data_IF_535189455676
#
_entry.id   IF_535189455676
#
_cell.length_a   1.000
_cell.length_b   1.000
_cell.length_c   1.000
_cell.angle_alpha   90.00
_cell.angle_beta   90.00
_cell.angle_gamma   90.00
#
_symmetry.space_group_name_H-M   'P 1'
#
loop_
_entity.id
_entity.type
_entity.pdbx_description
1 polymer ?
#
# COMPACT_ATOMS: atom_id res chain seq x y z
N UNK A 1 -34.95 52.61 8.35
CA UNK A 1 -34.66 52.47 6.56
C UNK A 1 -32.88 52.04 6.74
N UNK A 2 -32.38 50.87 5.87
CA UNK A 2 -32.70 49.96 5.74
C UNK A 2 -32.28 49.20 5.60
N UNK A 3 -32.53 47.87 4.78
CA UNK A 3 -32.12 46.01 5.24
C UNK A 3 -31.16 45.77 3.91
N UNK A 4 -30.39 44.66 4.19
CA UNK A 4 -30.16 43.67 3.05
C UNK A 4 -29.24 44.18 2.30
N UNK A 5 -28.11 43.03 1.84
CA UNK A 5 -28.06 41.85 1.49
C UNK A 5 -26.64 41.20 1.79
N UNK A 6 -25.97 40.29 2.18
CA UNK A 6 -26.16 38.74 2.01
C UNK A 6 -25.22 38.45 0.91
N UNK A 7 -24.56 37.24 1.16
CA UNK A 7 -23.64 36.17 -0.04
C UNK A 7 -22.34 36.81 -0.53
N UNK A 8 -21.46 36.43 0.34
CA UNK A 8 -20.18 36.42 -0.22
C UNK A 8 -19.52 35.06 -0.01
N UNK A 9 -19.11 34.13 -1.04
CA UNK A 9 -18.89 33.30 -0.93
C UNK A 9 -17.67 32.01 -0.17
N UNK A 10 -17.66 31.51 0.81
CA UNK A 10 -16.74 30.56 1.29
C UNK A 10 -15.54 29.36 0.19
N UNK A 11 -14.64 31.21 -0.50
CA UNK A 11 -13.70 30.44 -1.13
C UNK A 11 -12.74 30.05 0.00
N UNK A 12 -12.36 28.36 -0.02
CA UNK A 12 -11.51 28.10 0.55
C UNK A 12 -10.27 28.94 0.43
N UNK A 13 -9.83 29.67 0.80
CA UNK A 13 -8.23 30.48 1.04
C UNK A 13 -7.10 29.86 1.66
N UNK A 14 -6.62 28.83 0.39
CA UNK A 14 -5.57 28.78 0.29
C UNK A 14 -4.21 29.50 0.36
N UNK A 15 -4.11 30.20 1.45
CA UNK A 15 -2.78 31.21 1.61
C UNK A 15 -2.15 30.35 1.17
N UNK A 16 -1.08 31.43 0.26
CA UNK A 16 0.33 30.85 -1.01
C UNK A 16 1.16 31.02 0.48
N UNK A 17 1.46 29.36 0.43
CA UNK A 17 2.60 29.09 1.61
C UNK A 17 3.98 30.09 1.34
N UNK A 18 4.33 30.70 2.44
CA UNK A 18 5.51 31.35 2.06
C UNK A 18 6.72 30.65 2.41
N UNK A 19 6.99 29.90 1.24
CA UNK A 19 8.40 29.01 0.95
C UNK A 19 9.48 29.19 2.06
N UNK A 20 9.61 30.04 1.78
CA UNK A 20 11.05 30.46 2.93
C UNK A 20 10.49 30.20 4.15
N UNK A 21 9.97 30.80 4.54
CA UNK A 21 9.13 30.68 6.04
C UNK A 21 8.80 29.39 6.75
N UNK A 22 8.39 28.15 5.56
CA UNK A 22 8.18 27.07 6.23
C UNK A 22 9.15 26.44 5.96
N UNK A 23 10.11 26.40 5.82
CA UNK A 23 11.32 26.01 5.23
C UNK A 23 12.33 26.06 6.63
N UNK A 24 12.43 27.19 6.99
CA UNK A 24 12.72 27.35 8.30
C UNK A 24 12.11 27.39 9.42
N UNK A 25 10.55 26.94 9.89
CA UNK A 25 9.81 26.44 10.27
C UNK A 25 10.07 24.70 10.73
N UNK A 26 10.44 23.96 9.76
CA UNK A 26 10.76 22.60 9.50
C UNK A 26 12.24 22.23 10.10
N UNK A 27 12.93 23.02 9.83
CA UNK A 27 14.18 23.30 9.83
C UNK A 27 14.54 23.34 12.00
N UNK A 28 13.59 24.18 12.18
CA UNK A 28 13.40 24.64 13.47
C UNK A 28 12.80 23.09 14.18
N UNK A 29 12.06 22.41 13.92
CA UNK A 29 11.31 21.36 14.21
C UNK A 29 12.29 19.86 14.69
N UNK A 30 13.40 20.05 13.33
CA UNK A 30 14.33 18.74 13.32
C UNK A 30 15.40 19.48 14.43
N UNK A 31 15.69 20.64 14.44
CA UNK A 31 16.75 20.95 15.54
C UNK A 31 16.35 20.74 16.98
N UNK A 32 15.08 20.82 17.44
CA UNK A 32 14.02 21.00 18.61
C UNK A 32 13.95 19.06 18.71
N UNK A 33 14.09 18.52 17.76
CA UNK A 33 13.46 16.80 17.96
C UNK A 33 15.16 16.69 17.97
N UNK A 34 16.32 17.05 18.14
CA UNK A 34 17.71 16.92 18.31
C UNK A 34 18.70 16.34 16.60
N UNK A 35 17.64 16.63 15.70
CA UNK A 35 18.32 16.20 14.42
C UNK A 35 18.98 17.40 13.72
N UNK A 36 19.90 17.08 13.10
CA UNK A 36 20.51 18.73 12.35
C UNK A 36 19.59 18.02 10.43
N UNK A 37 19.28 19.30 9.84
CA UNK A 37 18.65 18.96 8.67
C UNK A 37 19.70 18.40 7.13
N UNK A 38 20.50 17.34 7.48
CA UNK A 38 21.44 16.67 6.53
C UNK A 38 20.27 16.40 4.84
N UNK A 39 19.53 16.09 4.59
CA UNK A 39 18.59 15.83 3.62
C UNK A 39 17.71 17.15 2.88
N UNK A 40 17.92 16.92 2.00
CA UNK A 40 17.20 17.60 0.75
C UNK A 40 15.59 17.44 0.62
N UNK A 41 14.91 18.29 0.37
CA UNK A 41 13.07 17.74 -0.07
C UNK A 41 13.09 17.70 -1.16
N UNK A 42 12.93 16.41 -1.33
CA UNK A 42 13.28 15.96 -2.76
C UNK A 42 11.92 15.39 -2.93
N UNK A 43 10.73 15.25 -2.43
CA UNK A 43 9.00 14.90 -2.45
C UNK A 43 8.16 15.97 -2.41
N UNK A 44 7.16 15.91 -3.68
CA UNK A 44 6.19 16.97 -3.58
C UNK A 44 4.88 15.94 -2.82
N UNK A 45 3.87 16.84 -1.66
CA UNK A 45 2.86 15.52 -1.69
C UNK A 45 2.01 15.20 -2.27
N UNK A 46 2.15 15.37 -3.27
CA UNK A 46 1.57 14.25 -4.72
C UNK A 46 2.62 13.14 -5.18
N UNK A 47 3.61 13.27 -5.19
CA UNK A 47 4.92 12.36 -5.03
C UNK A 47 4.81 11.73 -3.95
N UNK A 48 4.69 12.21 -2.94
CA UNK A 48 4.40 11.36 -1.39
C UNK A 48 3.28 10.44 -1.07
N UNK A 49 2.21 11.08 -1.86
CA UNK A 49 0.62 10.31 -1.75
C UNK A 49 0.61 9.10 -2.75
N UNK A 50 1.12 9.26 -4.23
CA UNK A 50 1.94 8.44 -4.99
C UNK A 50 2.69 7.17 -4.56
N UNK A 51 3.97 7.46 -3.96
CA UNK A 51 4.63 6.30 -3.51
C UNK A 51 3.82 5.70 -2.52
N UNK A 52 3.46 6.37 -1.31
CA UNK A 52 2.43 5.50 -0.49
C UNK A 52 1.18 4.52 -0.60
N UNK A 53 1.00 5.32 -1.65
CA UNK A 53 -0.53 4.37 -2.62
C UNK A 53 0.15 3.19 -3.18
N UNK A 54 1.37 3.43 -3.70
CA UNK A 54 2.08 2.36 -4.72
C UNK A 54 2.49 1.51 -3.83
N UNK A 55 2.87 1.97 -2.58
CA UNK A 55 4.03 0.70 -1.60
C UNK A 55 2.39 -0.05 -0.98
N UNK A 56 1.58 0.11 -0.78
CA UNK A 56 0.25 -0.20 -0.30
C UNK A 56 -0.07 -1.34 -1.44
N UNK A 57 0.09 -0.92 -3.06
CA UNK A 57 0.05 -2.27 -4.07
C UNK A 57 -1.91 -2.67 -3.98
N UNK A 58 -2.77 -2.46 -3.77
CA UNK A 58 -3.58 -2.58 -2.58
C UNK A 58 -4.47 -3.90 -3.60
N UNK A 59 -4.80 -3.43 -4.87
CA UNK A 59 -5.90 -4.10 -5.63
C UNK A 59 -4.71 -5.37 -6.59
N UNK A 60 -3.25 -4.96 -6.83
CA UNK A 60 -2.48 -5.97 -7.57
C UNK A 60 -1.86 -6.86 -6.35
N UNK A 61 -1.84 -6.55 -4.84
CA UNK A 61 -1.64 -7.69 -3.71
C UNK A 61 -2.64 -8.49 -4.12
N UNK A 62 -3.82 -7.98 -3.84
CA UNK A 62 -4.87 -8.94 -3.75
C UNK A 62 -5.44 -9.85 -5.23
N UNK A 63 -4.93 -9.15 -6.28
CA UNK A 63 -5.18 -9.58 -7.39
C UNK A 63 -4.49 -11.00 -7.55
N UNK A 64 -2.67 -10.87 -7.43
CA UNK A 64 -1.78 -12.25 -6.96
C UNK A 64 -2.61 -13.14 -5.54
N UNK A 65 -3.01 -12.88 -4.85
CA UNK A 65 -3.54 -13.51 -4.01
C UNK A 65 -4.80 -14.02 -4.40
N UNK A 66 -5.52 -13.95 -5.35
CA UNK A 66 -6.99 -14.11 -5.30
C UNK A 66 -7.68 -15.37 -5.62
N UNK A 67 -6.49 -16.37 -5.82
CA UNK A 67 -6.52 -17.90 -5.69
C UNK A 67 -7.00 -18.63 -3.98
N UNK A 68 -5.88 -17.84 -3.45
CA UNK A 68 -5.67 -17.94 -1.50
C UNK A 68 -7.01 -17.46 -0.96
N UNK A 69 -7.04 -15.92 -1.48
CA UNK A 69 -8.35 -15.26 -1.25
C UNK A 69 -9.62 -16.17 -1.03
N UNK A 70 -10.30 -17.42 -2.71
CA UNK A 70 -11.17 -17.55 -3.05
C UNK A 70 -11.61 -18.97 -1.84
N UNK A 71 -10.17 -19.85 -1.66
CA UNK A 71 -10.18 -20.60 -1.03
C UNK A 71 -9.85 -20.67 0.56
N UNK A 72 -10.00 -19.26 0.80
CA UNK A 72 -10.42 -18.94 2.61
C UNK A 72 -11.39 -18.08 2.52
N UNK A 73 -12.57 -18.58 2.55
CA UNK A 73 -13.74 -17.65 2.71
C UNK A 73 -14.57 -17.11 1.69
N UNK A 74 -13.79 -17.25 0.25
CA UNK A 74 -14.45 -16.34 -1.29
C UNK A 74 -14.73 -15.18 -1.28
N UNK A 75 -15.89 -14.70 -2.04
CA UNK A 75 -16.03 -13.81 -2.28
C UNK A 75 -16.33 -13.13 -1.52
N UNK A 76 -17.06 -13.09 -0.62
CA UNK A 76 -17.51 -12.86 1.00
C UNK A 76 -16.14 -12.18 1.96
N UNK A 77 -15.62 -12.56 1.97
CA UNK A 77 -14.25 -12.59 2.80
C UNK A 77 -13.34 -11.77 2.27
N UNK A 78 -12.87 -11.59 1.04
CA UNK A 78 -12.43 -10.84 0.36
C UNK A 78 -13.23 -9.19 0.16
N UNK A 79 -14.18 -9.11 -0.06
CA UNK A 79 -14.73 -7.59 -0.02
C UNK A 79 -15.40 -6.85 1.16
N UNK A 80 -15.77 -8.18 2.36
CA UNK A 80 -16.10 -7.44 3.34
C UNK A 80 -15.44 -7.54 4.37
N UNK A 81 -14.30 -8.42 4.25
CA UNK A 81 -13.09 -8.65 5.10
C UNK A 81 -12.17 -7.54 4.75
N UNK A 82 -11.91 -6.65 3.56
CA UNK A 82 -11.43 -5.12 3.44
C UNK A 82 -12.14 -4.60 3.52
N UNK A 83 -13.29 -4.36 3.90
CA UNK A 83 -14.25 -3.14 4.56
C UNK A 83 -13.62 -2.91 5.82
N UNK A 84 -13.79 -4.21 6.78
CA UNK A 84 -13.18 -4.68 8.10
C UNK A 84 -12.07 -4.15 8.32
N UNK A 85 -10.78 -4.47 7.29
CA UNK A 85 -9.92 -4.09 7.62
C UNK A 85 -9.48 -2.46 7.32
N UNK A 86 -10.35 -2.41 6.50
CA UNK A 86 -9.71 -0.33 6.16
C UNK A 86 -10.47 0.43 7.25
N UNK A 87 -11.37 -0.31 7.81
CA UNK A 87 -12.00 0.19 9.03
C UNK A 87 -10.96 0.34 10.10
N UNK A 88 -10.44 -1.26 10.61
CA UNK A 88 -9.46 -1.03 11.29
C UNK A 88 -7.90 -0.30 10.91
N UNK A 89 -7.85 0.25 10.16
CA UNK A 89 -6.10 0.61 9.48
C UNK A 89 -6.71 2.19 9.33
N UNK A 90 -7.51 2.36 9.03
CA UNK A 90 -7.83 3.66 9.32
C UNK A 90 -8.22 4.55 10.46
N UNK A 91 -8.91 3.88 12.02
CA UNK A 91 -8.44 4.34 13.09
C UNK A 91 -6.82 4.29 13.27
N UNK A 92 -6.19 2.92 12.75
CA UNK A 92 -4.60 3.20 13.05
C UNK A 92 -3.62 4.35 12.19
N UNK A 93 -3.86 4.45 11.08
CA UNK A 93 -3.66 5.63 10.14
C UNK A 93 -3.77 7.05 10.88
N UNK A 94 -4.99 7.12 11.09
CA UNK A 94 -5.07 8.32 12.00
C UNK A 94 -4.77 8.71 13.40
N UNK A 95 -4.23 7.96 14.03
CA UNK A 95 -3.67 7.80 15.30
C UNK A 95 -2.35 8.16 14.85
N UNK A 96 -1.71 7.49 14.30
CA UNK A 96 -0.34 7.31 13.34
C UNK A 96 0.34 8.70 12.80
N UNK A 97 -1.08 9.27 11.93
CA UNK A 97 -1.12 10.77 11.81
C UNK A 97 -0.94 11.73 12.39
N UNK A 98 -1.31 11.98 14.03
CA UNK A 98 -1.65 12.62 14.48
C UNK A 98 0.03 12.56 15.42
N UNK A 99 0.82 11.51 15.55
CA UNK A 99 1.76 11.64 15.76
C UNK A 99 2.80 11.50 14.97
N UNK A 100 2.85 11.53 13.53
CA UNK A 100 3.49 12.06 12.99
C UNK A 100 3.10 13.65 12.32
N UNK A 101 2.06 14.76 13.01
CA UNK A 101 2.30 15.86 13.29
C UNK A 101 2.82 16.45 14.32
N UNK A 102 2.54 16.03 15.34
CA UNK A 102 3.47 16.19 16.56
C UNK A 102 4.84 15.95 16.61
N UNK A 103 5.18 15.46 16.07
CA UNK A 103 6.82 14.91 15.73
C UNK A 103 6.62 14.42 14.81
N UNK A 104 7.78 14.90 14.13
CA UNK A 104 7.47 14.25 12.51
C UNK A 104 9.49 14.39 12.38
N UNK A 105 9.46 12.83 12.56
CA UNK A 105 10.79 12.42 12.53
C UNK A 105 10.88 10.65 11.79
N UNK A 106 11.78 10.85 11.16
CA UNK A 106 12.10 9.67 10.51
C UNK A 106 12.04 7.72 11.06
N UNK A 107 12.79 8.21 12.29
CA UNK A 107 12.24 7.20 13.44
C UNK A 107 10.73 6.86 14.04
N UNK A 108 10.15 7.46 13.92
CA UNK A 108 8.61 7.40 13.53
C UNK A 108 8.17 6.37 14.98
N UNK A 109 7.78 5.42 15.07
CA UNK A 109 6.62 4.64 16.12
C UNK A 109 7.93 4.23 17.22
N UNK A 110 9.04 4.17 16.62
CA UNK A 110 10.10 4.07 17.79
C UNK A 110 10.42 5.05 18.47
N UNK A 111 10.52 6.09 17.78
CA UNK A 111 10.54 7.62 18.50
C UNK A 111 9.81 8.19 19.52
N UNK A 112 8.65 8.16 18.63
CA UNK A 112 7.42 8.65 19.48
C UNK A 112 6.56 7.24 21.01
N UNK A 113 7.39 5.93 20.66
CA UNK A 113 7.23 5.52 22.30
C UNK A 113 8.07 5.86 23.30
N UNK A 114 9.55 6.01 22.63
CA UNK A 114 10.43 6.93 23.70
C UNK A 114 10.49 7.83 24.18
N UNK A 115 9.53 8.85 23.32
CA UNK A 115 9.60 10.24 23.68
C UNK A 115 8.33 10.22 24.77
N UNK A 116 7.21 9.16 24.53
CA UNK A 116 5.59 9.30 25.38
C UNK A 116 5.84 8.44 26.57
N UNK A 117 7.14 7.36 26.57
CA UNK A 117 7.39 6.38 27.86
C UNK A 117 8.85 6.55 28.55
N UNK A 118 8.95 7.80 28.98
CA UNK A 118 10.03 7.77 29.77
C UNK A 118 10.52 7.50 30.79
N UNK A 119 10.52 5.67 30.83
CA UNK A 119 11.06 4.88 31.65
C UNK A 119 12.09 3.99 31.12
N UNK A 120 12.70 3.04 31.61
CA UNK A 120 13.32 1.79 31.16
C UNK A 120 12.92 0.79 30.47
N UNK A 121 11.62 0.59 30.59
CA UNK A 121 10.51 -0.37 30.04
C UNK A 121 9.80 0.67 28.80
N UNK A 122 9.99 1.46 28.55
CA UNK A 122 9.55 2.45 27.50
C UNK A 122 10.96 2.66 26.78
N UNK A 123 11.87 2.58 27.01
CA UNK A 123 13.01 2.80 26.15
C UNK A 123 13.22 1.53 25.38
N UNK A 124 13.45 0.09 26.65
CA UNK A 124 13.18 -1.36 25.57
C UNK A 124 11.74 -1.58 24.45
N UNK A 125 11.02 -1.12 25.02
CA UNK A 125 9.37 -1.60 24.33
C UNK A 125 9.85 -0.07 22.62
N UNK A 126 10.49 1.02 22.96
CA UNK A 126 11.06 1.57 21.81
C UNK A 126 11.74 0.93 20.87
N UNK A 127 12.93 0.08 21.36
CA UNK A 127 13.99 -0.27 20.52
C UNK A 127 13.07 -2.06 20.12
N UNK A 128 12.24 -2.70 20.98
CA UNK A 128 11.15 -3.76 20.15
C UNK A 128 10.72 -3.58 19.35
N UNK A 129 10.11 -1.97 19.33
CA UNK A 129 9.11 -1.72 17.95
C UNK A 129 10.08 -1.15 17.09
N UNK A 130 11.30 -0.87 16.77
CA UNK A 130 12.66 -0.49 15.82
C UNK A 130 12.53 -2.23 15.28
N UNK A 131 13.15 -2.68 15.96
CA UNK A 131 13.54 -4.25 15.47
C UNK A 131 12.17 -5.03 14.45
N UNK A 132 10.99 -4.36 15.11
CA UNK A 132 9.60 -5.46 14.55
C UNK A 132 9.18 -4.44 13.67
N UNK A 133 9.72 -3.22 13.49
CA UNK A 133 9.59 -2.95 12.46
C UNK A 133 10.27 -2.70 11.16
N UNK A 134 11.51 -2.66 11.11
CA UNK A 134 12.69 -3.09 10.54
C UNK A 134 12.21 -4.82 10.53
N UNK A 135 12.27 -5.78 10.89
CA UNK A 135 11.87 -7.23 10.49
C UNK A 135 10.50 -7.16 9.82
N UNK A 136 9.38 -5.94 9.65
CA UNK A 136 8.12 -6.45 8.87
C UNK A 136 8.87 -5.62 7.40
N UNK A 137 9.53 -5.02 7.58
CA UNK A 137 9.72 -4.33 6.52
C UNK A 137 10.82 -5.32 5.20
N UNK A 138 11.19 -5.80 5.80
CA UNK A 138 12.01 -7.18 5.06
C UNK A 138 11.66 -8.32 4.64
N UNK A 139 10.52 -8.91 5.78
CA UNK A 139 9.62 -9.85 5.01
C UNK A 139 8.57 -9.77 4.39
N UNK A 140 8.12 -8.07 4.23
CA UNK A 140 7.28 -7.46 3.22
C UNK A 140 7.73 -7.50 2.03
N UNK A 141 9.15 -6.85 1.39
CA UNK A 141 9.90 -6.98 0.49
C UNK A 141 10.28 -8.49 0.48
N UNK A 142 10.48 -9.46 0.88
CA UNK A 142 10.74 -10.72 0.63
C UNK A 142 9.54 -11.81 0.11
N UNK A 143 8.16 -11.24 0.42
CA UNK A 143 6.89 -11.92 -0.01
C UNK A 143 6.47 -10.79 -1.32
N UNK A 144 6.98 -9.56 -1.46
CA UNK A 144 7.34 -9.08 -3.01
C UNK A 144 7.56 -9.74 -4.05
N UNK A 145 9.47 -10.23 -3.57
CA UNK A 145 10.00 -10.70 -4.42
C UNK A 145 9.40 -11.71 -5.05
N UNK A 146 9.27 -12.72 -4.11
CA UNK A 146 8.17 -14.29 -3.88
C UNK A 146 7.23 -13.45 -5.48
N UNK A 147 6.21 -13.02 -5.17
CA UNK A 147 5.19 -12.70 -5.90
C UNK A 147 5.80 -12.28 -7.50
N UNK A 148 6.50 -11.45 -7.75
CA UNK A 148 7.45 -10.99 -8.64
C UNK A 148 7.98 -12.68 -9.43
N UNK A 149 8.46 -13.32 -8.41
CA UNK A 149 8.71 -14.55 -8.96
C UNK A 149 7.80 -15.40 -9.55
N UNK A 150 6.56 -15.63 -8.86
CA UNK A 150 5.81 -16.13 -9.66
C UNK A 150 4.86 -15.82 -10.25
N UNK A 151 5.10 -14.95 -10.60
CA UNK A 151 4.61 -13.62 -11.69
C UNK A 151 5.47 -14.04 -12.97
N UNK A 152 6.51 -13.74 -12.88
CA UNK A 152 7.65 -14.38 -14.29
C UNK A 152 7.39 -15.85 -14.64
N UNK A 153 7.57 -16.98 -13.75
CA UNK A 153 7.10 -18.05 -13.63
C UNK A 153 5.85 -18.20 -14.31
N UNK A 154 5.16 -17.58 -13.57
CA UNK A 154 3.81 -17.75 -14.55
C UNK A 154 3.58 -17.63 -15.80
N UNK A 155 4.25 -16.10 -16.21
CA UNK A 155 3.90 -16.18 -17.39
C UNK A 155 4.90 -16.70 -18.93
N UNK A 156 5.99 -17.32 -18.28
CA UNK A 156 5.98 -18.51 -18.73
C UNK A 156 5.78 -19.44 -19.01
N UNK A 157 5.06 -20.39 -17.87
CA UNK A 157 3.79 -21.50 -18.01
C UNK A 157 2.89 -20.81 -19.38
N UNK A 158 2.17 -19.63 -19.53
CA UNK A 158 1.34 -19.10 -20.45
C UNK A 158 1.93 -19.32 -21.80
N UNK A 159 2.99 -19.58 -22.12
CA UNK A 159 3.81 -19.59 -23.61
C UNK A 159 4.10 -21.09 -23.42
N UNK A 160 4.66 -21.96 -22.88
CA UNK A 160 4.84 -22.92 -22.39
C UNK A 160 4.52 -23.87 -21.34
N UNK A 161 3.22 -24.52 -21.61
CA UNK A 161 2.31 -25.19 -19.92
C UNK A 161 3.62 -26.50 -19.52
N UNK A 162 4.24 -27.19 -20.22
CA UNK A 162 4.44 -28.07 -19.95
C UNK A 162 6.25 -28.02 -19.22
N UNK A 163 6.57 -26.66 -18.98
CA UNK A 163 7.87 -26.77 -18.88
C UNK A 163 8.04 -26.88 -17.52
N UNK A 164 8.43 -28.02 -17.48
CA UNK A 164 8.95 -28.97 -15.73
C UNK A 164 9.69 -28.11 -14.86
N UNK A 165 10.49 -26.34 -15.39
CA UNK A 165 11.10 -26.35 -14.35
C UNK A 165 10.07 -24.90 -13.52
N UNK A 166 8.97 -24.57 -13.80
CA UNK A 166 8.09 -23.86 -12.94
C UNK A 166 7.55 -24.65 -12.19
N UNK A 167 8.18 -25.81 -11.59
CA UNK A 167 7.83 -26.64 -10.55
C UNK A 167 8.72 -26.96 -10.14
N UNK A 168 10.05 -26.35 -10.23
CA UNK A 168 11.29 -26.70 -9.76
C UNK A 168 11.64 -26.15 -8.67
N UNK A 169 11.54 -26.38 -7.67
CA UNK A 169 12.06 -25.32 -6.14
C UNK A 169 13.43 -24.76 -6.06
N UNK A 170 14.41 -25.35 -6.96
CA UNK A 170 15.43 -24.40 -7.29
C UNK A 170 15.58 -23.35 -8.28
N UNK A 171 14.91 -23.79 -9.64
CA UNK A 171 14.86 -22.98 -10.61
C UNK A 171 14.38 -21.16 -9.70
N UNK A 172 13.29 -22.04 -9.45
CA UNK A 172 12.00 -20.56 -8.06
C UNK A 172 13.13 -19.78 -7.17
N UNK A 173 13.81 -20.59 -6.77
CA UNK A 173 14.81 -19.73 -5.62
C UNK A 173 15.90 -18.84 -6.53
N UNK A 174 16.76 -19.52 -7.82
CA UNK A 174 17.44 -18.56 -8.75
C UNK A 174 16.51 -17.17 -9.22
N UNK A 175 15.23 -17.74 -9.72
CA UNK A 175 14.86 -16.66 -10.20
C UNK A 175 14.31 -15.36 -9.37
N UNK A 176 14.13 -16.01 -7.90
CA UNK A 176 13.82 -14.75 -7.01
C UNK A 176 15.45 -14.16 -6.11
N UNK A 177 16.41 -15.06 -6.19
CA UNK A 177 17.92 -14.59 -6.28
C UNK A 177 18.02 -13.30 -7.07
N UNK A 178 18.05 -13.52 -8.60
CA UNK A 178 18.08 -13.08 -9.55
C UNK A 178 17.51 -11.33 -9.29
N UNK A 179 16.07 -11.90 -9.28
CA UNK A 179 14.98 -10.22 -9.01
C UNK A 179 15.73 -9.69 -7.78
N UNK A 180 16.15 -10.43 -6.64
CA UNK A 180 16.78 -9.61 -5.62
C UNK A 180 18.16 -9.20 -5.79
N UNK A 181 19.04 -9.52 -6.59
CA UNK A 181 20.51 -9.10 -6.95
C UNK A 181 20.11 -7.70 -7.65
N UNK A 182 19.54 -7.85 -8.67
CA UNK A 182 18.84 -6.61 -9.92
C UNK A 182 18.31 -5.28 -9.08
N UNK A 183 17.04 -5.62 -8.14
CA UNK A 183 17.11 -4.48 -7.23
C UNK A 183 18.03 -4.31 -6.24
N UNK A 184 18.96 -4.95 -5.97
CA UNK A 184 20.04 -4.54 -5.15
C UNK A 184 20.73 -3.61 -5.58
N UNK A 185 21.21 -4.18 -6.92
CA UNK A 185 21.96 -3.10 -7.61
C UNK A 185 21.47 -1.70 -8.13
N UNK A 186 19.95 -1.82 -8.54
CA UNK A 186 19.45 -0.54 -8.70
C UNK A 186 19.43 0.50 -7.95
N UNK A 187 18.72 -0.21 -6.02
CA UNK A 187 18.48 0.88 -4.87
C UNK A 187 20.24 1.11 -4.78
N UNK A 188 21.77 0.42 -4.93
CA UNK A 188 23.00 1.18 -4.83
C UNK A 188 23.36 1.62 -6.22
N UNK A 189 23.12 2.24 -7.07
CA UNK A 189 23.12 2.58 -8.31
C UNK A 189 22.14 3.62 -8.34
N UNK A 190 21.24 3.73 -8.92
CA UNK A 190 20.57 4.36 -9.20
C UNK A 190 19.62 5.34 -8.20
N UNK A 191 19.49 5.13 -6.49
CA UNK A 191 18.68 5.68 -6.01
C UNK A 191 19.78 6.10 -5.12
N UNK A 192 20.83 6.56 -5.51
CA UNK A 192 22.20 7.44 -4.91
C UNK A 192 21.98 8.90 -5.55
N UNK A 193 21.65 8.84 -6.75
CA UNK A 193 21.30 10.05 -7.61
C UNK A 193 19.76 10.67 -6.71
N UNK A 194 19.96 12.01 -6.58
CA UNK A 194 18.84 12.59 -5.82
C UNK A 194 17.62 13.00 -6.80
N UNK A 195 18.11 12.55 -8.17
CA UNK A 195 17.26 12.84 -9.42
C UNK A 195 16.28 11.76 -9.94
N UNK A 196 16.68 11.06 -9.60
CA UNK A 196 16.03 9.60 -10.39
C UNK A 196 15.28 8.91 -9.33
N UNK A 197 15.31 8.81 -8.25
CA UNK A 197 14.45 8.31 -7.25
C UNK A 197 12.74 8.84 -7.42
N UNK A 198 13.13 9.91 -7.50
CA UNK A 198 11.16 10.68 -7.33
C UNK A 198 10.95 11.00 -9.03
N UNK A 199 11.95 10.91 -9.81
CA UNK A 199 11.31 10.73 -11.54
C UNK A 199 11.02 9.06 -11.46
N UNK A 200 11.64 8.07 -11.39
CA UNK A 200 11.05 7.08 -10.89
C UNK A 200 10.14 6.47 -10.45
N UNK A 201 9.85 7.06 -8.89
CA UNK A 201 8.51 6.92 -8.21
C UNK A 201 7.30 7.39 -8.75
N UNK A 202 7.50 8.95 -9.67
CA UNK A 202 6.21 9.66 -10.71
C UNK A 202 5.58 8.69 -11.04
N UNK A 203 6.95 8.04 -11.94
CA UNK A 203 6.69 6.75 -13.22
C UNK A 203 6.07 6.01 -12.83
N UNK A 204 6.35 5.22 -11.93
CA UNK A 204 5.41 4.02 -11.23
C UNK A 204 4.26 4.27 -10.64
N UNK A 205 4.06 5.35 -9.77
CA UNK A 205 2.88 5.96 -9.28
C UNK A 205 1.93 5.73 -10.69
N UNK A 206 2.07 6.64 -11.39
CA UNK A 206 1.34 6.73 -13.08
C UNK A 206 1.02 5.37 -13.29
N UNK A 207 1.78 4.57 -13.80
CA UNK A 207 1.62 3.52 -14.36
C UNK A 207 0.88 2.38 -13.47
N UNK A 208 0.86 2.46 -11.93
CA UNK A 208 0.02 1.98 -11.31
C UNK A 208 -1.38 2.53 -11.40
N UNK A 209 -1.41 3.69 -11.07
CA UNK A 209 -3.05 3.83 -11.53
C UNK A 209 -3.52 4.08 -12.66
N UNK A 210 -2.21 3.88 -13.94
CA UNK A 210 -3.04 3.41 -15.48
C UNK A 210 -3.39 2.14 -15.47
N UNK A 211 -2.71 1.05 -14.92
CA UNK A 211 -2.51 -0.43 -14.91
C UNK A 211 -4.20 -0.64 -14.30
N UNK A 212 -4.26 0.04 -12.93
CA UNK A 212 -5.65 -0.43 -12.06
C UNK A 212 -6.84 -0.30 -13.68
N UNK A 213 -6.82 0.75 -14.17
CA UNK A 213 -7.81 1.15 -15.32
C UNK A 213 -8.36 0.48 -16.53
N UNK A 214 -6.74 0.40 -17.18
CA UNK A 214 -6.26 -1.01 -18.14
C UNK A 214 -6.90 -2.13 -17.69
N UNK A 215 -6.38 -3.31 -16.13
CA UNK A 215 -6.78 -4.15 -15.95
C UNK A 215 -8.25 -4.44 -15.92
N UNK A 216 -8.52 -3.46 -15.47
CA UNK A 216 -10.40 -3.35 -14.90
C UNK A 216 -10.97 -3.67 -16.19
N UNK A 217 -10.80 -2.29 -17.14
CA UNK A 217 -11.10 -2.56 -18.29
C UNK A 217 -11.20 -3.59 -19.17
N UNK A 218 -10.43 -4.01 -19.40
CA UNK A 218 -9.70 -5.37 -20.00
C UNK A 218 -10.72 -6.54 -19.67
N UNK A 219 -10.89 -6.70 -18.37
CA UNK A 219 -11.69 -7.98 -17.96
C UNK A 219 -12.83 -7.85 -18.29
N UNK A 220 -13.11 -6.53 -17.90
CA UNK A 220 -14.97 -6.04 -18.24
C UNK A 220 -15.52 -6.75 -19.64
N UNK A 221 -13.93 -5.62 -20.62
CA UNK A 221 -14.34 -5.93 -22.18
C UNK A 221 -14.76 -7.52 -22.52
N UNK A 222 -13.05 -8.13 -21.86
CA UNK A 222 -12.84 -9.11 -22.56
C UNK A 222 -14.26 -10.34 -21.85
N UNK A 223 -15.22 -10.19 -20.90
CA UNK A 223 -15.90 -11.00 -20.06
C UNK A 223 -17.68 -10.43 -21.31
N UNK A 224 -17.57 -9.27 -21.80
CA UNK A 224 -18.61 -8.73 -22.56
C UNK A 224 -18.74 -8.83 -23.99
N UNK A 225 -17.38 -9.15 -24.45
CA UNK A 225 -17.15 -9.18 -25.82
C UNK A 225 -16.82 -10.92 -26.49
N UNK A 226 -16.29 -11.69 -25.71
CA UNK A 226 -15.97 -13.20 -25.98
C UNK A 226 -16.98 -14.01 -25.61
N UNK A 227 -17.36 -14.52 -26.57
CA UNK A 227 -18.38 -15.74 -26.76
C UNK A 227 -18.45 -16.39 -26.06
N UNK A 228 -18.91 -17.40 -25.12
CA UNK A 228 -19.13 -18.37 -23.90
C UNK A 228 -18.62 -17.38 -22.60
N UNK A 229 -17.77 -16.34 -22.45
CA UNK A 229 -18.11 -15.64 -21.47
C UNK A 229 -19.26 -15.12 -20.61
N UNK A 230 -19.54 -15.05 -18.90
CA UNK A 230 -20.35 -14.85 -18.63
C UNK A 230 -19.90 -14.22 -16.87
N UNK A 231 -21.05 -12.76 -16.88
CA UNK A 231 -20.28 -12.17 -15.17
C UNK A 231 -20.98 -12.67 -14.12
N UNK A 232 -20.40 -13.37 -13.21
CA UNK A 232 -20.85 -13.91 -11.96
C UNK A 232 -21.95 -13.31 -11.91
N UNK A 233 -23.27 -13.77 -10.98
CA UNK A 233 -24.46 -13.44 -10.18
C UNK A 233 -24.10 -12.47 -9.38
N UNK A 234 -24.42 -11.76 -8.95
CA UNK A 234 -24.22 -10.73 -8.04
C UNK A 234 -24.64 -11.44 -6.38
N UNK A 235 -25.06 -12.80 -6.18
CA UNK A 235 -25.07 -13.25 -5.14
C UNK A 235 -23.37 -14.23 -4.70
N UNK A 236 -23.12 -14.49 -6.01
CA UNK A 236 -21.63 -15.10 -5.90
C UNK A 236 -20.83 -13.74 -5.34
N UNK A 237 -20.77 -12.82 -6.30
CA UNK A 237 -19.79 -11.62 -6.06
C UNK A 237 -19.85 -11.17 -4.52
N UNK A 238 -21.21 -10.60 -3.70
CA UNK A 238 -21.43 -10.07 -2.85
C UNK A 238 -22.01 -10.94 -1.44
N UNK A 239 -21.46 -12.38 -1.81
CA UNK A 239 -22.85 -13.57 -0.61
C UNK A 239 -21.92 -14.81 -1.00
N UNK A 240 -20.76 -15.49 -1.39
CA UNK A 240 -20.79 -16.45 -1.42
C UNK A 240 -19.90 -16.94 -0.69
N UNK A 241 -19.77 -18.14 0.11
CA UNK A 241 -18.88 -18.48 1.13
C UNK A 241 -18.35 -19.42 0.61
N UNK A 242 -16.74 -19.34 0.55
CA UNK A 242 -16.52 -21.02 -0.37
C UNK A 242 -15.33 -21.30 0.92
N UNK A 243 -15.39 -22.53 1.48
CA UNK A 243 -14.07 -22.96 2.18
C UNK A 243 -14.15 -24.40 1.51
N UNK A 244 -12.28 -24.44 0.89
CA UNK A 244 -11.24 -25.47 1.19
C UNK A 244 -10.48 -25.92 1.19
N UNK A 245 -10.22 -25.02 2.89
CA UNK A 245 -9.22 -25.17 3.70
C UNK A 245 -9.22 -26.55 4.98
N UNK A 246 -10.63 -27.32 4.90
CA UNK A 246 -10.23 -27.93 5.88
C UNK A 246 -11.07 -27.58 7.58
N UNK A 247 -10.97 -26.27 7.49
CA UNK A 247 -10.52 -26.04 8.97
C UNK A 247 -11.79 -24.81 8.99
N UNK A 248 -12.69 -24.77 10.58
CA UNK A 248 -14.24 -24.43 10.93
C UNK A 248 -13.89 -22.99 10.03
N UNK A 249 -15.06 -22.35 9.85
CA UNK A 249 -15.45 -21.31 9.30
C UNK A 249 -15.07 -20.30 10.31
N UNK A 250 -15.30 -20.00 11.18
CA UNK A 250 -14.74 -18.71 12.00
C UNK A 250 -13.27 -18.87 11.97
N UNK A 251 -12.46 -19.84 11.87
CA UNK A 251 -11.08 -19.81 11.80
C UNK A 251 -10.96 -18.98 10.09
N UNK A 252 -11.24 -19.73 9.14
CA UNK A 252 -11.10 -19.85 7.96
C UNK A 252 -11.92 -17.46 7.61
N UNK A 253 -12.55 -17.39 8.23
CA UNK A 253 -12.88 -16.15 8.48
C UNK A 253 -11.31 -15.12 8.80
N UNK A 254 -10.70 -15.57 9.72
CA UNK A 254 -10.10 -14.39 10.23
C UNK A 254 -8.46 -15.13 9.26
N UNK A 255 -8.60 -16.05 8.63
CA UNK A 255 -7.37 -16.49 7.82
C UNK A 255 -7.64 -15.65 6.49
N UNK A 256 -8.71 -15.56 6.01
CA UNK A 256 -8.72 -14.96 4.63
C UNK A 256 -9.09 -13.48 4.97
N UNK A 257 -8.97 -13.01 6.40
CA UNK A 257 -8.51 -11.30 6.83
C UNK A 257 -6.98 -11.35 6.33
N UNK A 258 -6.27 -11.87 6.01
CA UNK A 258 -4.89 -12.01 5.71
C UNK A 258 -5.02 -11.45 4.09
N UNK A 259 -5.02 -11.71 3.42
CA UNK A 259 -5.34 -11.49 2.22
C UNK A 259 -5.34 -9.59 2.22
N UNK A 260 -6.48 -8.98 3.17
CA UNK A 260 -6.65 -7.47 3.26
C UNK A 260 -5.66 -6.97 4.12
N UNK A 261 -5.20 -7.63 5.38
CA UNK A 261 -4.46 -7.26 6.20
C UNK A 261 -3.09 -6.75 4.92
N UNK A 262 -2.84 -7.16 4.19
CA UNK A 262 -1.50 -7.58 3.80
C UNK A 262 -1.64 -6.61 2.74
N UNK A 263 -2.99 -6.04 1.88
CA UNK A 263 -2.98 -5.38 1.13
C UNK A 263 -3.27 -4.12 1.58
N UNK A 264 -3.36 -3.40 2.92
CA UNK A 264 -3.90 -2.08 3.50
C UNK A 264 -2.19 -1.58 4.43
N UNK A 265 -1.36 -2.90 4.47
CA UNK A 265 -0.23 -2.51 5.43
C UNK A 265 1.00 -1.43 4.70
N UNK A 266 1.54 -1.17 5.26
CA UNK A 266 3.04 -0.44 5.21
C UNK A 266 2.55 1.01 4.89
N UNK A 267 1.34 2.16 5.16
CA UNK A 267 0.99 3.05 4.96
C UNK A 267 1.83 4.00 5.55
N UNK A 268 2.87 3.46 6.68
CA UNK A 268 3.68 4.64 7.57
C UNK A 268 5.46 4.13 6.80
N UNK A 269 5.28 3.81 5.55
CA UNK A 269 6.02 4.09 4.65
C UNK A 269 6.54 5.71 4.27
N UNK A 270 5.79 6.57 4.59
CA UNK A 270 5.41 7.94 4.62
C UNK A 270 6.41 8.44 5.72
N UNK A 271 6.40 7.95 7.04
CA UNK A 271 7.16 8.33 7.89
C UNK A 271 8.30 8.24 8.32
N UNK A 272 9.32 7.37 7.08
CA UNK A 272 10.14 6.75 7.04
C UNK A 272 11.24 7.82 5.93
N UNK A 273 9.91 8.23 4.74
CA UNK A 273 10.54 9.69 4.40
C UNK A 273 10.55 10.56 4.80
N UNK A 274 10.05 11.27 5.90
CA UNK A 274 9.26 12.56 6.50
C UNK A 274 10.20 13.80 6.64
N UNK A 275 11.46 13.40 6.28
CA UNK A 275 12.40 14.59 6.02
C UNK A 275 12.80 15.20 5.21
N UNK A 276 12.25 14.35 3.82
CA UNK A 276 11.87 14.58 2.48
C UNK A 276 11.15 14.98 1.69
N UNK A 277 9.91 15.95 2.90
CA UNK A 277 8.84 16.38 2.62
C UNK A 277 8.67 17.62 3.17
N UNK A 278 8.33 18.51 2.31
CA UNK A 278 7.69 20.01 2.73
C UNK A 278 6.53 19.88 3.69
N UNK A 279 6.57 20.93 4.52
CA UNK A 279 5.63 20.80 5.37
C UNK A 279 5.32 19.62 6.22
N UNK A 280 6.10 18.65 6.57
CA UNK A 280 5.61 17.33 7.16
C UNK A 280 4.53 17.01 8.19
N UNK A 281 4.51 17.99 8.81
CA UNK A 281 3.19 18.28 10.20
C UNK A 281 2.14 18.32 9.56
N UNK A 282 1.99 18.56 8.30
CA UNK A 282 0.48 18.64 7.72
C UNK A 282 0.46 17.51 6.54
N UNK A 283 1.56 17.12 5.69
CA UNK A 283 1.32 16.74 4.33
C UNK A 283 1.64 15.04 4.80
N UNK A 284 2.22 14.89 5.69
CA UNK A 284 3.14 13.72 5.99
C UNK A 284 1.66 12.86 6.36
N UNK A 285 0.85 13.37 7.35
CA UNK A 285 -0.39 12.90 7.95
C UNK A 285 -1.64 12.49 7.02
N UNK A 286 -1.60 13.60 5.53
CA UNK A 286 -2.60 13.31 4.64
C UNK A 286 -1.98 12.34 3.96
N UNK A 287 -0.72 11.96 3.59
CA UNK A 287 -0.55 10.88 2.55
C UNK A 287 -0.86 10.03 3.43
N UNK A 288 -0.50 9.43 4.73
CA UNK A 288 -0.68 8.38 5.52
C UNK A 288 -2.03 8.05 5.13
N UNK A 289 -3.37 8.97 5.46
CA UNK A 289 -4.60 8.33 5.44
C UNK A 289 -5.06 8.34 4.13
N UNK A 290 -5.09 9.57 3.45
CA UNK A 290 -5.15 9.14 1.69
C UNK A 290 -4.78 7.76 0.95
N UNK A 291 -3.58 7.40 1.54
CA UNK A 291 -3.35 6.62 0.60
C UNK A 291 -3.98 4.97 1.45
N UNK A 292 -4.34 5.10 2.73
CA UNK A 292 -5.00 3.61 2.70
C UNK A 292 -6.75 3.93 2.72
N UNK A 293 -7.15 5.13 2.58
CA UNK A 293 -8.42 4.89 1.36
C UNK A 293 -8.35 4.77 0.24
N UNK A 294 -7.35 5.81 -0.47
CA UNK A 294 -7.15 5.08 -2.22
C UNK A 294 -7.08 3.51 -2.31
N UNK A 295 -6.49 3.05 -1.42
CA UNK A 295 -5.84 1.37 -1.28
C UNK A 295 -7.18 1.29 -1.27
N UNK A 296 -8.11 0.75 -0.59
CA UNK A 296 -9.19 0.23 0.24
C UNK A 296 -10.28 0.44 -1.16
N UNK A 297 -10.68 1.87 -1.82
CA UNK A 297 -11.13 2.24 -2.95
C UNK A 297 -11.13 0.97 -3.96
N UNK A 298 -9.24 1.36 -4.24
CA UNK A 298 -9.02 0.47 -5.61
C UNK A 298 -9.41 -0.85 -5.62
N UNK A 299 -8.88 -1.19 -4.06
CA UNK A 299 -8.94 -2.49 -4.20
C UNK A 299 -10.15 -3.35 -3.97
N UNK A 300 -11.06 -2.75 -3.66
CA UNK A 300 -12.89 -2.80 -3.22
C UNK A 300 -12.94 -3.30 -4.76
N UNK A 301 -13.06 -1.82 -5.57
CA UNK A 301 -13.57 -1.82 -6.55
C UNK A 301 -12.83 -2.68 -7.98
N UNK A 302 -11.58 -3.22 -7.71
CA UNK A 302 -10.84 -3.85 -8.64
C UNK A 302 -11.24 -5.38 -8.31
N UNK A 303 -11.12 -5.69 -7.28
CA UNK A 303 -11.82 -7.45 -6.54
C UNK A 303 -13.41 -7.21 -6.89
N UNK A 304 -14.41 -6.33 -7.04
CA UNK A 304 -15.53 -6.45 -7.49
C UNK A 304 -15.54 -6.89 -9.09
N UNK A 305 -14.69 -5.77 -10.05
CA UNK A 305 -14.34 -6.22 -11.22
C UNK A 305 -13.57 -7.94 -11.44
N UNK A 306 -13.28 -8.73 -10.62
CA UNK A 306 -12.28 -9.59 -10.71
C UNK A 306 -13.36 -10.92 -10.39
N UNK A 307 -13.90 -10.36 -8.87
CA UNK A 307 -15.40 -11.04 -8.83
C UNK A 307 -16.35 -11.55 -9.81
N UNK A 308 -16.87 -10.38 -10.26
CA UNK A 308 -17.40 -10.75 -11.69
C UNK A 308 -17.32 -11.24 -12.79
N UNK A 309 -16.01 -11.15 -13.17
CA UNK A 309 -15.17 -11.55 -14.13
C UNK A 309 -15.01 -13.25 -14.26
N UNK A 310 -14.98 -13.33 -13.06
CA UNK A 310 -14.45 -14.86 -13.22
C UNK A 310 -15.03 -16.17 -13.76
N UNK A 311 -14.36 -17.30 -14.34
CA UNK A 311 -15.43 -17.65 -15.12
C UNK A 311 -15.53 -19.36 -14.47
N UNK A 312 -14.21 -19.30 -14.36
CA UNK A 312 -14.01 -21.11 -13.79
C UNK A 312 -12.85 -21.33 -12.17
N UNK A 313 -13.44 -21.23 -11.56
CA UNK A 313 -12.76 -21.35 -9.89
C UNK A 313 -11.83 -22.23 -9.82
N UNK A 314 -11.79 -23.53 -10.43
CA UNK A 314 -10.82 -24.38 -10.03
C UNK A 314 -9.34 -24.19 -11.10
N UNK A 315 -9.50 -23.03 -11.63
CA UNK A 315 -8.39 -22.80 -12.47
C UNK A 315 -7.59 -21.68 -12.17
N UNK A 316 -8.25 -21.23 -11.07
CA UNK A 316 -7.90 -19.50 -10.54
C UNK A 316 -6.88 -19.82 -9.14
#
# INVERSE_FOLDING_TARGET
MSRSSLHGDAVMDSKPIDVGRQSYEDARDMVALGHTEELTRKFSSWSMLALAFSILGTYGTFAQDLASGLNNGGPITILWGLVLVFVCNLCVALSLGELCSAMPTALGQAYWMHSLWHTPTGRFASYMCAWINTFGWWTLNASLVAFATNFLLGMKLMYDPEWAGAGTGWVEFLVYLGITIVFTGFNLVACRNDRILPWFNNIVGIQFAALFFILSLALLISVGTKEGLKFQPASFAFGAWINETGWPSGLVWFTGLVQAAYGLTAFDSVVHMIEELPNPRVNAPRAIWLSVVLGAITGFLFMLVCLFCIQDLDKV
#
